data_IF_636957649091
#
_entry.id   IF_636957649091
#
_cell.length_a   1.000
_cell.length_b   1.000
_cell.length_c   1.000
_cell.angle_alpha   90.00
_cell.angle_beta   90.00
_cell.angle_gamma   90.00
#
_symmetry.space_group_name_H-M   'P 1'
#
loop_
_entity.id
_entity.type
_entity.pdbx_description
1 polymer ?
#
# COMPACT_ATOMS: atom_id res chain seq x y z
N UNK A 1 28.36 -7.42 33.46
CA UNK A 1 26.90 -7.63 33.14
C UNK A 1 25.93 -6.71 33.26
N UNK A 2 26.02 -5.62 32.53
CA UNK A 2 24.95 -4.70 32.18
C UNK A 2 23.59 -5.58 32.45
N UNK A 3 22.30 -5.61 33.10
CA UNK A 3 21.31 -5.65 33.13
C UNK A 3 20.55 -4.89 32.38
N UNK A 4 19.81 -5.86 31.11
CA UNK A 4 19.24 -5.46 30.05
C UNK A 4 17.69 -5.28 30.64
N UNK A 5 17.17 -4.18 30.65
CA UNK A 5 16.17 -3.38 30.95
C UNK A 5 15.14 -3.89 30.13
N UNK A 6 14.41 -4.90 30.72
CA UNK A 6 13.20 -5.40 29.94
C UNK A 6 12.20 -4.56 29.43
N UNK A 7 11.95 -3.30 28.65
CA UNK A 7 11.30 -2.52 28.30
C UNK A 7 10.05 -3.14 27.88
N UNK A 8 8.80 -3.15 28.34
CA UNK A 8 7.09 -3.74 27.87
C UNK A 8 7.59 -3.34 26.27
N UNK A 9 6.92 -3.83 25.80
CA UNK A 9 6.21 -3.98 24.74
C UNK A 9 5.15 -3.12 24.25
N UNK A 10 5.08 -1.90 23.40
CA UNK A 10 3.79 -0.79 23.68
C UNK A 10 2.91 -1.09 23.04
N UNK A 11 1.51 -0.80 23.50
CA UNK A 11 0.52 -0.99 22.91
C UNK A 11 0.22 0.00 21.56
N UNK A 12 0.11 0.04 20.35
CA UNK A 12 -0.28 1.14 19.49
C UNK A 12 -1.57 1.01 19.57
N UNK A 13 -1.91 2.58 19.75
CA UNK A 13 -3.42 3.43 18.95
C UNK A 13 -3.40 4.27 17.75
N UNK A 14 -3.51 3.39 16.35
CA UNK A 14 -3.59 3.79 14.68
C UNK A 14 -5.00 4.26 14.99
N UNK A 15 -5.06 5.90 14.37
CA UNK A 15 -6.07 6.78 14.46
C UNK A 15 -6.58 6.56 12.96
N UNK A 16 -7.43 6.16 12.15
CA UNK A 16 -8.08 6.16 10.67
C UNK A 16 -7.28 4.63 10.15
N UNK A 17 -8.56 4.27 9.61
CA UNK A 17 -8.67 2.74 8.86
C UNK A 17 -8.72 3.29 7.43
N UNK A 18 -7.82 4.03 6.45
CA UNK A 18 -7.28 4.12 5.60
C UNK A 18 -5.95 3.08 5.47
N UNK A 19 -5.74 3.39 4.12
CA UNK A 19 -4.67 2.67 3.28
C UNK A 19 -3.23 2.21 4.53
N UNK A 20 -3.24 3.82 4.84
CA UNK A 20 -1.51 3.95 5.73
C UNK A 20 -1.62 2.62 7.16
N UNK A 21 -2.98 3.18 7.62
CA UNK A 21 -3.62 2.92 9.17
C UNK A 21 -3.75 1.28 8.93
N UNK A 22 -4.13 0.88 7.99
CA UNK A 22 -4.38 -0.53 7.32
C UNK A 22 -2.91 -1.54 7.69
N UNK A 23 -2.16 -0.63 6.28
CA UNK A 23 -0.94 -1.50 6.43
C UNK A 23 -0.01 -1.07 7.57
N UNK A 24 0.24 -0.64 8.21
CA UNK A 24 0.43 -0.77 9.72
C UNK A 24 0.61 -1.32 10.77
N UNK A 25 -1.24 -1.65 10.52
CA UNK A 25 -1.90 -2.83 11.08
C UNK A 25 -1.30 -4.11 10.97
N UNK A 26 -0.89 -4.40 9.87
CA UNK A 26 -0.80 -5.52 8.94
C UNK A 26 0.79 -5.75 9.40
N UNK A 27 1.40 -4.84 9.30
CA UNK A 27 3.12 -4.59 10.00
C UNK A 27 3.35 -5.12 11.64
N UNK A 28 1.98 -4.49 11.80
CA UNK A 28 2.19 -5.00 13.71
C UNK A 28 2.18 -6.06 14.02
N UNK A 29 0.82 -6.33 12.89
CA UNK A 29 0.49 -7.90 13.18
C UNK A 29 1.66 -8.97 13.04
N UNK A 30 2.03 -8.54 12.06
CA UNK A 30 3.05 -9.42 11.52
C UNK A 30 4.46 -9.44 12.48
N UNK A 31 4.35 -8.63 12.92
CA UNK A 31 5.44 -8.46 14.05
C UNK A 31 5.10 -8.73 15.91
N UNK A 32 3.84 -9.20 15.72
CA UNK A 32 3.65 -9.40 17.21
C UNK A 32 3.52 -8.63 18.47
N UNK A 33 2.62 -6.89 17.37
CA UNK A 33 2.76 -6.31 18.34
C UNK A 33 1.58 -5.62 18.52
N UNK A 34 1.11 -5.75 20.20
CA UNK A 34 -0.27 -5.04 20.24
C UNK A 34 -0.75 -3.43 19.82
N UNK A 35 -1.90 -3.62 18.71
CA UNK A 35 -2.45 -2.36 18.31
C UNK A 35 -4.39 -2.34 18.22
N UNK A 36 -4.37 -1.35 17.87
CA UNK A 36 -5.85 -0.85 18.09
C UNK A 36 -5.91 0.22 16.83
N UNK A 37 -6.93 -0.17 15.93
CA UNK A 37 -7.48 0.54 14.68
C UNK A 37 -8.85 1.33 15.08
N UNK A 38 -8.69 2.95 15.03
CA UNK A 38 -10.14 3.40 15.51
C UNK A 38 -10.36 3.97 14.03
N UNK A 39 -11.96 3.98 13.78
CA UNK A 39 -12.05 4.38 12.40
C UNK A 39 -13.65 4.89 12.71
N UNK A 40 -13.94 6.54 12.31
CA UNK A 40 -15.17 6.97 12.42
C UNK A 40 -16.09 6.54 11.37
N UNK A 41 -15.68 6.20 10.43
CA UNK A 41 -16.36 5.48 9.55
C UNK A 41 -16.93 4.47 9.98
N UNK A 42 -18.44 4.15 9.66
CA UNK A 42 -19.40 2.34 10.02
C UNK A 42 -18.95 1.12 9.14
N UNK A 43 -18.23 1.66 7.76
CA UNK A 43 -18.06 0.81 6.92
C UNK A 43 -16.94 1.72 6.21
N UNK A 44 -16.50 0.53 5.41
CA UNK A 44 -15.15 0.47 4.31
C UNK A 44 -15.99 1.01 3.08
N UNK A 45 -16.11 2.37 2.65
CA UNK A 45 -16.43 2.88 1.43
C UNK A 45 -15.35 3.08 0.40
N UNK A 46 -15.15 2.44 -0.93
CA UNK A 46 -15.08 2.43 -2.37
C UNK A 46 -15.13 4.17 -2.61
N UNK A 47 -13.86 5.02 -3.20
CA UNK A 47 -14.19 5.90 -3.12
C UNK A 47 -14.53 5.94 -4.93
N UNK A 48 -14.14 5.00 -5.56
CA UNK A 48 -14.83 5.07 -7.25
C UNK A 48 -13.29 5.95 -7.87
N UNK A 49 -12.00 5.57 -7.04
CA UNK A 49 -10.71 6.04 -8.22
C UNK A 49 -9.98 5.05 -7.63
N UNK A 50 -9.10 4.77 -8.96
CA UNK A 50 -8.03 3.58 -8.94
C UNK A 50 -6.74 4.59 -8.39
N UNK A 51 -5.99 3.73 -7.97
CA UNK A 51 -4.54 3.84 -7.11
C UNK A 51 -3.58 3.76 -8.18
N UNK A 52 -2.75 4.46 -8.57
CA UNK A 52 -1.38 4.41 -9.37
C UNK A 52 -0.50 3.72 -8.13
N UNK A 53 0.44 2.73 -8.12
CA UNK A 53 1.19 2.02 -7.84
C UNK A 53 2.32 1.35 -8.62
N UNK A 54 3.71 1.79 -7.94
CA UNK A 54 4.58 2.07 -8.51
C UNK A 54 5.43 0.43 -7.84
N UNK A 55 6.96 0.31 -8.43
CA UNK A 55 7.38 -0.91 -7.82
C UNK A 55 7.89 -0.59 -6.61
N UNK A 56 7.70 0.29 -6.04
CA UNK A 56 8.28 0.12 -4.64
C UNK A 56 7.32 -0.13 -3.66
N UNK A 57 6.49 -0.53 -3.76
CA UNK A 57 5.42 -1.16 -3.11
C UNK A 57 4.74 -2.44 -2.64
N UNK A 58 5.68 -2.91 -4.31
CA UNK A 58 5.14 -4.83 -4.14
C UNK A 58 6.07 -5.53 -3.17
N UNK A 59 7.48 -5.00 -2.94
CA UNK A 59 8.25 -5.83 -2.00
C UNK A 59 7.28 -5.54 -0.49
N UNK A 60 6.61 -4.65 0.09
CA UNK A 60 5.48 -4.96 1.11
C UNK A 60 4.57 -5.68 0.94
N UNK A 61 4.14 -5.79 -0.10
CA UNK A 61 2.63 -6.35 -0.54
C UNK A 61 3.05 -8.13 -0.65
N UNK A 62 4.47 -8.37 -1.14
CA UNK A 62 5.22 -9.94 -0.79
C UNK A 62 5.43 -9.88 0.67
N UNK A 63 5.95 -9.04 1.37
CA UNK A 63 6.47 -9.50 2.88
C UNK A 63 4.86 -9.64 3.58
N UNK A 64 3.82 -9.27 3.27
CA UNK A 64 2.51 -9.57 3.76
C UNK A 64 1.66 -10.26 3.21
N UNK A 65 2.33 -11.64 1.96
CA UNK A 65 1.84 -12.26 1.98
C UNK A 65 0.59 -12.31 0.90
N UNK A 66 0.57 -10.48 0.69
CA UNK A 66 -0.97 -10.43 -0.33
C UNK A 66 -0.47 -9.57 -1.67
N UNK A 67 0.21 -10.19 -2.31
CA UNK A 67 0.99 -9.43 -3.35
C UNK A 67 -0.17 -10.08 -4.62
N UNK A 68 -0.14 -11.15 -4.75
CA UNK A 68 -0.95 -11.76 -5.72
C UNK A 68 -2.05 -11.00 -5.83
N UNK A 69 -2.64 -11.38 -4.36
CA UNK A 69 -4.30 -11.01 -4.37
C UNK A 69 -4.68 -9.58 -5.00
N UNK A 70 -3.75 -9.02 -3.85
CA UNK A 70 -3.08 -6.84 -4.85
C UNK A 70 -3.53 -7.29 -6.55
N UNK A 71 -2.58 -8.62 -7.10
CA UNK A 71 -2.23 -8.34 -8.06
C UNK A 71 -3.36 -8.78 -9.12
N UNK A 72 -3.82 -9.79 -8.35
CA UNK A 72 -5.05 -10.28 -9.72
C UNK A 72 -6.49 -9.29 -9.55
N UNK A 73 -6.91 -8.38 -8.78
CA UNK A 73 -7.80 -7.63 -8.45
C UNK A 73 -7.01 -5.98 -9.52
N UNK A 74 -5.99 -5.87 -10.11
CA UNK A 74 -5.41 -4.73 -10.43
C UNK A 74 -5.22 -4.75 -11.73
N UNK A 75 -5.31 -3.47 -12.73
CA UNK A 75 -5.01 -3.54 -13.98
C UNK A 75 -3.42 -2.89 -14.26
N UNK A 76 -3.29 -3.48 -15.54
CA UNK A 76 -1.71 -3.18 -16.11
C UNK A 76 -1.62 -1.73 -16.46
N UNK A 77 -0.84 -0.74 -15.82
CA UNK A 77 -0.64 0.28 -16.70
C UNK A 77 0.24 0.09 -17.72
N UNK A 78 -0.22 0.11 -19.04
CA UNK A 78 0.38 -0.07 -19.94
C UNK A 78 1.24 1.16 -21.00
N UNK A 79 0.62 2.52 -20.28
CA UNK A 79 1.13 3.98 -21.11
C UNK A 79 0.40 4.86 -20.35
N UNK A 80 1.77 6.06 -19.92
CA UNK A 80 0.73 6.97 -19.80
C UNK A 80 1.11 8.41 -20.91
N UNK A 81 -0.09 8.59 -21.44
CA UNK A 81 -0.56 9.73 -22.80
C UNK A 81 -0.10 11.41 -21.86
N UNK A 82 0.92 12.10 -22.25
CA UNK A 82 0.56 13.70 -22.20
C UNK A 82 -0.04 14.51 -23.18
N UNK A 83 -0.82 15.12 -22.64
CA UNK A 83 -1.05 16.23 -23.46
C UNK A 83 -1.80 17.46 -23.07
N UNK A 84 -1.35 18.71 -24.26
CA UNK A 84 -1.71 19.96 -23.67
C UNK A 84 -3.20 20.39 -23.24
N UNK A 85 -3.12 21.46 -22.63
CA UNK A 85 -4.66 22.48 -22.95
C UNK A 85 -5.56 22.27 -24.06
N UNK A 86 -5.34 21.57 -24.96
CA UNK A 86 -5.88 22.13 -26.54
C UNK A 86 -5.58 20.40 -27.12
N UNK A 87 -5.29 19.47 -26.13
CA UNK A 87 -5.84 17.91 -26.15
C UNK A 87 -4.13 17.73 -27.38
N UNK A 88 -3.34 18.58 -27.99
CA UNK A 88 -2.38 18.03 -28.78
C UNK A 88 -1.56 16.77 -27.87
N UNK A 89 -0.87 16.32 -28.58
CA UNK A 89 -0.19 15.08 -27.63
C UNK A 89 1.13 15.53 -27.37
N UNK A 90 1.81 16.09 -26.46
CA UNK A 90 3.23 16.14 -25.87
C UNK A 90 4.03 15.48 -25.78
N UNK A 91 3.88 13.79 -26.04
CA UNK A 91 4.33 12.52 -25.66
C UNK A 91 3.75 11.27 -24.78
N UNK A 92 4.07 10.07 -25.19
CA UNK A 92 3.53 8.91 -24.53
C UNK A 92 5.10 8.24 -23.46
N UNK A 93 4.88 7.97 -22.56
CA UNK A 93 5.71 7.16 -21.66
C UNK A 93 5.01 5.34 -21.66
N UNK A 94 5.60 4.57 -22.09
CA UNK A 94 5.48 3.12 -22.16
C UNK A 94 5.89 2.34 -21.09
N UNK A 95 5.38 1.84 -20.47
CA UNK A 95 5.89 0.84 -20.05
C UNK A 95 6.40 -0.36 -20.92
N UNK A 96 7.55 -0.34 -20.07
CA UNK A 96 8.30 -1.73 -20.80
C UNK A 96 7.98 -3.31 -20.62
N UNK A 97 7.37 -3.72 -21.62
CA UNK A 97 7.51 -5.13 -20.79
C UNK A 97 8.65 -5.81 -20.65
N UNK A 98 8.49 -6.06 -19.10
CA UNK A 98 9.95 -6.99 -18.60
C UNK A 98 8.67 -8.60 -18.40
N UNK A 99 9.09 -9.15 -19.06
CA UNK A 99 8.82 -10.45 -18.85
C UNK A 99 9.07 -10.35 -17.75
N UNK A 100 8.52 -10.92 -16.40
CA UNK A 100 7.98 -11.22 -15.42
C UNK A 100 7.98 -12.87 -15.29
N UNK A 101 9.19 -13.56 -15.44
CA UNK A 101 9.58 -14.93 -15.31
C UNK A 101 9.21 -15.42 -13.88
#
# INVERSE_FOLDING_TARGET
>A
MSESVDTPIPTVIIVGAGLGGLILGAILETANISYHILERASELRSLGSAIAMTGNIFPLFEQLGIYEEVKSISLPNISLDLYDTKFNALGSVYAREHNLV
#
